data_IF_626268054330
#
_entry.id   IF_626268054330
#
_cell.length_a   1.000
_cell.length_b   1.000
_cell.length_c   1.000
_cell.angle_alpha   90.00
_cell.angle_beta   90.00
_cell.angle_gamma   90.00
#
_symmetry.space_group_name_H-M   'P 1'
#
loop_
_entity.id
_entity.type
_entity.pdbx_description
1 polymer ?
#
# COMPACT_ATOMS: atom_id res chain seq x y z
N UNK A 1 -16.20 -18.85 30.19
CA UNK A 1 -14.72 -19.77 30.36
C UNK A 1 -14.35 -19.80 29.35
N UNK A 2 -13.55 -18.48 28.84
CA UNK A 2 -13.15 -17.98 27.52
C UNK A 2 -11.54 -18.99 27.71
N UNK A 3 -11.26 -20.52 26.32
CA UNK A 3 -10.23 -20.93 26.60
C UNK A 3 -9.36 -20.35 25.71
N UNK A 4 -8.38 -19.86 26.34
CA UNK A 4 -6.73 -19.38 26.04
C UNK A 4 -6.59 -20.37 25.08
N UNK A 5 -6.11 -20.20 23.67
CA UNK A 5 -5.72 -20.90 23.14
C UNK A 5 -4.20 -19.63 22.82
N UNK A 6 -2.99 -20.60 23.19
CA UNK A 6 -1.66 -20.20 23.25
C UNK A 6 -1.49 -20.35 22.46
N UNK A 7 -0.81 -19.63 21.10
CA UNK A 7 0.00 -19.69 20.22
C UNK A 7 1.39 -20.35 20.10
N UNK A 8 1.98 -21.10 19.71
CA UNK A 8 2.47 -22.06 19.97
C UNK A 8 4.23 -21.19 19.91
N UNK A 9 5.21 -20.36 20.81
CA UNK A 9 6.22 -20.23 20.39
C UNK A 9 7.60 -20.54 19.61
N UNK A 10 6.77 -21.96 18.88
CA UNK A 10 7.64 -22.36 17.76
C UNK A 10 7.39 -21.11 16.66
N UNK A 11 6.39 -20.21 16.25
CA UNK A 11 6.77 -19.27 14.95
C UNK A 11 7.54 -18.40 15.51
N UNK A 12 7.85 -17.66 16.77
CA UNK A 12 9.10 -16.30 17.10
C UNK A 12 9.96 -17.25 16.72
N UNK A 13 10.08 -18.33 17.02
CA UNK A 13 11.97 -19.01 16.96
C UNK A 13 12.22 -19.25 15.52
N UNK A 14 11.68 -19.29 14.84
CA UNK A 14 11.56 -19.35 12.75
C UNK A 14 12.48 -18.55 12.31
N UNK A 15 11.36 -17.20 13.01
CA UNK A 15 11.88 -15.71 12.09
C UNK A 15 13.21 -15.29 13.56
N UNK A 16 13.42 -15.71 14.84
CA UNK A 16 14.35 -15.00 15.45
C UNK A 16 15.82 -15.89 14.68
N UNK A 17 15.68 -16.74 13.88
CA UNK A 17 17.41 -17.56 13.26
C UNK A 17 17.76 -17.44 12.10
N UNK A 18 16.60 -16.53 11.02
CA UNK A 18 17.52 -16.37 9.96
C UNK A 18 17.98 -14.69 9.74
N UNK A 19 18.02 -13.95 11.02
CA UNK A 19 18.10 -12.46 11.02
C UNK A 19 19.47 -12.01 11.05
N UNK A 20 20.31 -11.25 10.54
CA UNK A 20 21.27 -10.92 11.40
C UNK A 20 21.44 -9.49 12.27
N UNK A 21 22.34 -9.77 13.22
CA UNK A 21 22.54 -8.68 14.65
C UNK A 21 21.44 -7.41 14.90
N UNK A 22 21.37 -6.98 13.81
CA UNK A 22 20.04 -5.55 14.22
C UNK A 22 18.89 -5.28 14.45
N UNK A 23 18.57 -6.06 13.22
CA UNK A 23 16.81 -6.35 13.77
C UNK A 23 16.92 -7.26 14.90
N UNK A 24 17.71 -8.16 15.76
CA UNK A 24 17.71 -8.80 16.45
C UNK A 24 17.60 -7.89 17.97
N UNK A 25 18.20 -6.86 17.70
CA UNK A 25 18.83 -6.15 19.25
C UNK A 25 17.54 -5.18 19.01
N UNK A 26 16.90 -4.73 17.78
CA UNK A 26 15.46 -4.06 18.25
C UNK A 26 14.13 -4.67 18.20
N UNK A 27 14.49 -5.72 18.06
CA UNK A 27 13.12 -6.62 18.18
C UNK A 27 13.47 -7.38 19.83
N UNK A 28 14.38 -7.53 20.25
CA UNK A 28 14.41 -7.46 21.73
C UNK A 28 14.53 -6.15 22.80
N UNK A 29 14.80 -5.48 22.39
CA UNK A 29 14.44 -4.08 22.77
C UNK A 29 12.91 -3.93 23.03
N UNK A 30 12.39 -4.25 21.85
CA UNK A 30 10.45 -4.24 22.04
C UNK A 30 9.96 -5.40 22.99
N UNK A 31 10.95 -6.48 23.34
CA UNK A 31 9.91 -7.65 23.61
C UNK A 31 10.76 -7.87 24.93
N UNK A 32 10.41 -6.99 25.71
CA UNK A 32 11.17 -7.04 27.33
C UNK A 32 9.61 -8.59 27.77
N UNK A 33 10.16 -9.49 28.13
CA UNK A 33 9.12 -10.17 28.67
C UNK A 33 8.19 -10.52 29.68
N UNK A 34 8.16 -9.41 30.23
CA UNK A 34 7.24 -8.83 31.22
C UNK A 34 5.83 -7.94 31.05
N UNK A 35 6.02 -7.46 29.85
CA UNK A 35 4.70 -6.52 29.35
C UNK A 35 3.59 -7.00 28.39
N UNK A 36 3.92 -7.91 27.94
CA UNK A 36 3.16 -8.75 27.21
C UNK A 36 2.27 -9.51 27.79
N UNK A 37 0.86 -8.78 27.88
CA UNK A 37 -0.03 -9.55 27.99
C UNK A 37 -0.60 -8.80 26.89
N UNK A 38 -0.62 -9.57 25.42
CA UNK A 38 -1.08 -9.03 24.41
C UNK A 38 -3.18 -9.41 24.75
N UNK A 39 -4.09 -8.07 25.34
CA UNK A 39 -4.95 -8.50 25.15
C UNK A 39 -5.30 -7.98 23.91
N UNK A 40 -5.43 -9.29 22.92
CA UNK A 40 -6.72 -9.29 21.77
C UNK A 40 -7.80 -9.40 22.08
N UNK A 41 -8.21 -8.00 22.01
CA UNK A 41 -10.05 -7.65 22.06
C UNK A 41 -10.32 -7.91 21.50
N UNK A 42 -12.01 -8.44 21.06
CA UNK A 42 -12.48 -8.67 19.89
C UNK A 42 -12.65 -7.60 18.80
N UNK A 43 -12.04 -6.40 19.24
CA UNK A 43 -12.21 -5.36 18.22
C UNK A 43 -10.67 -5.14 17.38
N UNK A 44 -9.83 -5.72 18.17
CA UNK A 44 -8.41 -5.75 17.42
C UNK A 44 -8.66 -7.14 16.29
N UNK A 45 -8.84 -8.18 16.70
CA UNK A 45 -9.06 -9.31 15.48
C UNK A 45 -9.76 -8.75 14.67
N UNK A 46 -11.38 -8.15 14.69
CA UNK A 46 -12.29 -7.81 13.83
C UNK A 46 -11.28 -6.92 13.03
N UNK A 47 -10.50 -5.71 13.30
CA UNK A 47 -9.62 -4.82 12.50
C UNK A 47 -9.08 -5.55 11.58
N UNK A 48 -7.92 -6.50 12.25
CA UNK A 48 -6.39 -7.58 11.32
C UNK A 48 -7.47 -8.10 10.32
N UNK A 49 -8.92 -8.47 10.72
CA UNK A 49 -9.47 -9.56 9.78
C UNK A 49 -9.40 -8.69 8.59
N UNK A 50 -10.12 -7.27 8.91
CA UNK A 50 -10.84 -6.10 7.71
C UNK A 50 -9.74 -5.84 6.66
N UNK A 51 -8.57 -5.59 7.74
CA UNK A 51 -7.35 -4.89 7.00
C UNK A 51 -7.18 -5.90 6.05
N UNK A 52 -6.52 -7.16 6.42
CA UNK A 52 -6.18 -8.37 5.32
C UNK A 52 -7.15 -8.54 4.41
N UNK A 53 -8.55 -8.24 4.63
CA UNK A 53 -9.53 -8.53 3.66
C UNK A 53 -9.35 -8.10 2.37
N UNK A 54 -9.24 -6.50 2.44
CA UNK A 54 -8.95 -5.61 1.95
C UNK A 54 -7.73 -5.49 1.04
N UNK A 55 -7.14 -5.61 1.32
CA UNK A 55 -5.33 -5.75 1.26
C UNK A 55 -5.10 -7.30 0.89
N UNK A 56 -5.30 -7.88 0.68
CA UNK A 56 -4.79 -9.11 0.52
C UNK A 56 -5.51 -8.97 -1.16
N UNK A 57 -4.24 -9.87 -2.40
CA UNK A 57 -4.36 -9.63 -3.69
C UNK A 57 -4.94 -10.22 -3.63
N UNK A 58 -6.17 -10.03 -5.03
CA UNK A 58 -7.58 -11.00 -5.42
C UNK A 58 -6.54 -11.51 -7.05
N UNK A 59 -7.54 -12.52 -7.25
CA UNK A 59 -6.71 -13.45 -8.36
C UNK A 59 -7.54 -12.10 -9.70
N UNK A 60 -6.53 -11.99 -10.80
CA UNK A 60 -6.62 -11.02 -12.00
C UNK A 60 -6.30 -11.62 -12.79
N UNK A 61 -6.66 -11.36 -14.26
CA UNK A 61 -6.66 -12.45 -15.78
C UNK A 61 -5.71 -11.11 -16.14
N UNK A 62 -5.17 -10.50 -15.76
CA UNK A 62 -4.22 -9.14 -16.32
C UNK A 62 -2.98 -9.28 -15.77
N UNK A 63 -2.24 -9.17 -16.91
CA UNK A 63 -0.68 -9.25 -17.06
C UNK A 63 0.21 -7.96 -16.07
N UNK A 64 0.56 -8.72 -15.34
CA UNK A 64 1.36 -7.69 -13.85
C UNK A 64 2.51 -7.40 -14.56
N UNK A 65 2.92 -6.05 -14.33
CA UNK A 65 4.22 -5.94 -14.25
C UNK A 65 5.06 -4.99 -13.48
N UNK A 66 6.30 -4.98 -13.24
CA UNK A 66 6.72 -3.68 -12.04
C UNK A 66 7.44 -2.88 -12.69
N UNK A 67 6.83 -1.32 -12.67
CA UNK A 67 7.49 -0.33 -13.46
C UNK A 67 8.09 0.67 -12.31
N UNK A 68 9.04 1.43 -12.85
CA UNK A 68 10.29 2.50 -12.12
C UNK A 68 11.08 1.29 -11.78
N UNK A 69 12.19 1.51 -11.06
CA UNK A 69 13.48 1.12 -10.64
C UNK A 69 13.07 -0.30 -10.32
N UNK A 70 14.31 -1.16 -9.46
CA UNK A 70 14.70 -2.53 -8.92
C UNK A 70 14.14 -2.40 -7.59
N UNK A 71 13.90 -1.11 -6.73
CA UNK A 71 13.38 -1.16 -5.41
C UNK A 71 12.56 0.14 -5.02
N UNK A 72 13.05 0.59 -4.17
CA UNK A 72 11.92 1.45 -3.76
C UNK A 72 11.38 2.64 -4.68
N UNK A 73 10.30 3.09 -4.97
CA UNK A 73 9.64 3.88 -6.11
C UNK A 73 9.19 2.45 -7.15
N UNK A 74 9.11 1.53 -6.76
CA UNK A 74 9.18 0.80 -8.33
C UNK A 74 7.69 0.04 -7.92
N UNK A 75 6.81 -0.02 -8.49
CA UNK A 75 5.68 -0.39 -8.20
C UNK A 75 4.37 -1.41 -9.50
N UNK A 76 3.81 -2.33 -8.82
CA UNK A 76 3.34 -3.74 -9.80
C UNK A 76 1.92 -2.99 -10.26
N UNK A 77 1.82 -2.71 -11.60
CA UNK A 77 0.61 -2.25 -12.29
C UNK A 77 0.05 -3.69 -13.65
N UNK A 78 -1.35 -3.69 -13.72
CA UNK A 78 -1.70 -4.46 -14.68
C UNK A 78 -1.15 -3.68 -16.18
N UNK A 79 0.04 -3.78 -16.97
CA UNK A 79 0.27 -3.80 -18.05
C UNK A 79 -0.38 -3.16 -19.26
N UNK A 80 -1.65 -3.68 -19.46
CA UNK A 80 -2.40 -2.71 -20.17
C UNK A 80 -3.59 -1.60 -19.48
N UNK A 81 -3.13 -0.94 -18.54
CA UNK A 81 -2.98 0.71 -17.47
C UNK A 81 -2.10 1.16 -18.28
N UNK A 82 -1.36 0.99 -18.59
CA UNK A 82 0.43 1.74 -19.16
C UNK A 82 0.14 1.69 -20.27
N UNK A 83 -1.06 3.12 -20.91
CA UNK A 83 -0.60 3.53 -22.42
C UNK A 83 -1.12 4.54 -22.46
N UNK A 84 -1.03 4.86 -24.02
CA UNK A 84 -1.37 6.83 -24.18
C UNK A 84 -2.83 6.67 -24.15
N UNK A 85 -2.82 7.98 -23.21
CA UNK A 85 -4.22 8.18 -22.85
C UNK A 85 -4.46 8.13 -21.49
N UNK A 86 -3.56 7.38 -20.97
CA UNK A 86 -4.13 7.18 -18.94
C UNK A 86 -3.19 8.14 -18.61
N UNK A 87 -3.88 8.85 -17.55
CA UNK A 87 -3.57 10.07 -16.87
C UNK A 87 -3.02 9.39 -15.63
N UNK A 88 -2.08 10.09 -14.70
CA UNK A 88 -1.48 10.08 -13.74
C UNK A 88 -1.34 11.02 -12.84
N UNK A 89 -1.54 11.04 -11.48
CA UNK A 89 -1.49 11.89 -10.42
C UNK A 89 -1.15 10.93 -9.25
N UNK A 90 0.35 11.63 -9.07
CA UNK A 90 1.28 10.88 -8.50
C UNK A 90 2.16 12.19 -7.10
N UNK A 91 1.64 11.46 -5.86
CA UNK A 91 1.81 12.13 -5.06
C UNK A 91 3.09 11.59 -3.87
N UNK A 92 3.89 12.37 -3.87
CA UNK A 92 5.39 11.58 -3.38
C UNK A 92 6.49 11.28 -4.14
N UNK A 93 6.91 11.76 -4.12
CA UNK A 93 8.03 11.62 -5.04
C UNK A 93 9.68 11.92 -4.94
N UNK A 94 10.10 12.36 -4.16
CA UNK A 94 11.17 12.95 -2.94
C UNK A 94 11.94 12.95 -4.54
N UNK A 95 13.20 12.38 -4.44
CA UNK A 95 14.46 12.22 -5.05
C UNK A 95 14.40 10.85 -5.94
N UNK A 96 13.03 10.47 -6.32
CA UNK A 96 13.32 9.18 -7.24
C UNK A 96 11.80 9.30 -7.80
N UNK A 97 11.80 9.78 -9.16
CA UNK A 97 10.61 9.63 -9.82
C UNK A 97 10.70 8.63 -10.99
N UNK A 98 11.05 7.32 -11.08
CA UNK A 98 11.40 6.25 -11.83
C UNK A 98 10.17 5.96 -12.45
N UNK A 99 9.00 5.45 -11.61
CA UNK A 99 7.97 4.95 -11.91
C UNK A 99 7.32 6.11 -12.72
N UNK A 100 7.27 7.36 -12.23
CA UNK A 100 6.90 8.39 -13.36
C UNK A 100 7.51 8.24 -14.99
N UNK A 101 8.30 8.71 -15.02
CA UNK A 101 9.24 8.19 -16.38
C UNK A 101 8.75 7.42 -16.96
N UNK A 102 9.07 5.86 -16.13
CA UNK A 102 8.67 5.05 -16.88
C UNK A 102 7.77 4.68 -17.41
N UNK A 103 6.62 5.39 -16.79
CA UNK A 103 5.41 5.35 -17.23
C UNK A 103 4.96 5.84 -18.24
N UNK A 104 5.39 7.84 -18.15
CA UNK A 104 5.73 8.81 -19.32
C UNK A 104 6.14 8.07 -20.51
N UNK A 105 7.39 7.81 -20.63
CA UNK A 105 8.26 7.46 -22.07
C UNK A 105 7.27 6.12 -22.64
N UNK A 106 6.35 5.34 -21.74
CA UNK A 106 5.26 4.52 -22.94
C UNK A 106 3.49 5.45 -22.99
N UNK A 107 3.42 6.58 -22.90
CA UNK A 107 3.04 7.15 -23.16
C UNK A 107 2.15 8.25 -22.36
N UNK A 108 2.16 7.77 -20.94
CA UNK A 108 1.35 8.39 -19.78
C UNK A 108 1.33 9.71 -19.97
N UNK A 109 0.67 10.60 -19.87
CA UNK A 109 0.84 11.87 -18.90
C UNK A 109 0.11 11.99 -17.92
N UNK A 110 0.67 13.15 -16.89
CA UNK A 110 0.02 13.15 -15.58
C UNK A 110 0.56 14.31 -15.32
N UNK A 111 0.93 13.99 -13.54
CA UNK A 111 0.86 15.59 -12.70
C UNK A 111 2.22 14.49 -11.80
N UNK A 112 2.78 14.96 -11.71
CA UNK A 112 3.76 14.69 -10.03
C UNK A 112 3.51 16.07 -8.90
N UNK A 113 3.45 15.45 -7.78
CA UNK A 113 3.30 16.33 -6.38
C UNK A 113 4.20 15.97 -5.46
N UNK A 114 4.77 17.21 -4.94
CA UNK A 114 5.54 16.91 -3.73
C UNK A 114 6.14 18.42 -3.22
N UNK A 115 5.67 18.30 -2.02
CA UNK A 115 6.45 19.78 -1.38
C UNK A 115 7.58 19.90 -0.71
N UNK A 116 8.31 18.73 -0.58
CA UNK A 116 9.69 18.85 0.48
C UNK A 116 10.54 18.71 -0.66
N UNK A 117 10.00 18.47 -2.05
CA UNK A 117 11.42 19.16 -3.15
C UNK A 117 11.42 20.33 -4.29
N UNK A 118 12.19 21.08 -4.60
CA UNK A 118 12.04 22.63 -5.79
C UNK A 118 11.36 21.72 -6.86
N UNK A 119 11.84 20.73 -7.34
CA UNK A 119 11.97 20.13 -8.50
C UNK A 119 11.74 18.66 -8.95
N UNK A 120 10.83 18.39 -9.87
CA UNK A 120 11.26 16.35 -10.06
C UNK A 120 12.65 16.29 -10.47
N UNK A 121 12.68 15.23 -9.83
CA UNK A 121 14.09 14.87 -9.72
C UNK A 121 14.24 14.00 -11.98
N UNK A 122 13.57 14.06 -11.93
CA UNK A 122 14.13 13.66 -13.79
C UNK A 122 12.82 14.68 -14.62
N UNK A 123 12.55 15.05 -15.37
CA UNK A 123 11.76 16.00 -16.41
C UNK A 123 11.15 15.10 -17.16
N UNK A 124 10.34 14.80 -17.81
CA UNK A 124 9.56 14.40 -19.25
C UNK A 124 8.28 15.39 -19.70
N UNK A 125 8.41 15.39 -20.75
CA UNK A 125 7.60 16.35 -21.76
C UNK A 125 5.57 16.08 -21.41
N UNK A 126 5.70 15.09 -20.98
CA UNK A 126 4.53 14.00 -20.49
C UNK A 126 4.04 14.32 -18.92
N UNK A 127 4.90 15.18 -18.67
CA UNK A 127 5.10 15.74 -16.86
C UNK A 127 4.55 16.39 -16.37
N UNK A 128 3.73 16.88 -15.80
CA UNK A 128 3.85 18.21 -14.82
C UNK A 128 4.35 18.13 -13.28
N UNK A 129 5.13 19.12 -13.13
CA UNK A 129 5.80 19.13 -11.66
C UNK A 129 4.96 20.06 -10.89
N UNK A 130 4.20 19.75 -10.32
CA UNK A 130 3.95 20.98 -8.71
C UNK A 130 4.81 20.46 -7.06
N UNK A 131 5.01 21.62 -6.55
CA UNK A 131 5.43 21.98 -5.17
C UNK A 131 4.07 22.22 -4.47
N UNK A 132 3.55 21.10 -3.68
CA UNK A 132 2.25 21.76 -2.67
C UNK A 132 1.86 20.46 -2.24
N UNK A 133 1.61 20.63 -1.19
CA UNK A 133 0.79 19.02 -0.43
C UNK A 133 -0.38 18.67 -0.79
N UNK A 134 -0.48 17.21 -1.15
CA UNK A 134 -1.72 16.49 -1.18
C UNK A 134 -2.36 16.71 -0.42
N UNK A 135 -3.20 16.95 0.05
CA UNK A 135 -4.70 16.93 1.58
C UNK A 135 -5.93 16.60 1.21
N UNK A 136 -6.41 16.92 2.80
CA UNK A 136 -8.28 16.78 2.45
C UNK A 136 -8.65 18.36 2.32
N UNK A 137 -8.24 19.22 2.24
CA UNK A 137 -8.77 20.90 1.96
C UNK A 137 -7.95 21.17 1.03
N UNK A 138 -8.44 22.33 0.04
CA UNK A 138 -7.93 22.81 -0.57
C UNK A 138 -7.26 24.37 0.32
N UNK A 139 -6.41 24.94 -0.29
CA UNK A 139 -5.40 25.95 0.47
C UNK A 139 -4.35 26.32 -0.50
N UNK A 140 -3.78 27.55 -0.37
CA UNK A 140 -2.31 28.26 -1.34
C UNK A 140 -1.51 27.32 -0.75
N UNK A 141 -1.48 26.30 0.15
CA UNK A 141 -0.38 25.29 -0.15
C UNK A 141 -0.77 23.90 0.09
N UNK A 142 -1.96 23.57 -0.18
CA UNK A 142 -2.60 22.19 -0.07
C UNK A 142 -3.83 22.02 -1.10
N UNK A 143 -4.01 20.70 -1.86
CA UNK A 143 -4.73 20.44 -2.80
C UNK A 143 -5.07 19.25 -2.65
N UNK A 144 -6.69 19.19 -2.67
CA UNK A 144 -6.82 17.88 -2.69
C UNK A 144 -7.48 17.12 -3.97
N UNK A 145 -7.56 15.29 -3.40
CA UNK A 145 -6.91 14.90 -4.79
C UNK A 145 -8.54 14.97 -5.64
N UNK A 146 -9.66 15.27 -5.11
CA UNK A 146 -10.61 15.43 -6.27
C UNK A 146 -10.21 16.61 -6.90
N UNK A 147 -9.50 17.78 -6.32
CA UNK A 147 -9.02 19.12 -7.20
C UNK A 147 -8.06 18.54 -8.09
N UNK A 148 -7.60 17.80 -8.03
CA UNK A 148 -6.48 17.31 -8.80
C UNK A 148 -6.82 16.06 -9.86
N UNK A 149 -7.96 15.38 -9.72
CA UNK A 149 -8.11 14.39 -10.65
C UNK A 149 -9.55 15.33 -11.44
N UNK A 150 -10.21 16.78 -11.38
CA UNK A 150 -10.62 17.60 -11.95
C UNK A 150 -9.94 18.36 -13.06
N UNK A 151 -8.77 18.19 -12.89
CA UNK A 151 -7.44 18.65 -13.51
C UNK A 151 -7.09 18.00 -14.84
N UNK A 152 -7.58 16.86 -15.12
CA UNK A 152 -7.81 15.68 -15.76
C UNK A 152 -8.34 16.49 -17.24
N UNK A 153 -7.99 16.17 -18.41
CA UNK A 153 -8.40 16.89 -19.67
C UNK A 153 -8.47 15.79 -20.47
N UNK A 154 -8.34 14.83 -19.96
CA UNK A 154 -8.53 13.10 -21.04
C UNK A 154 -9.66 12.25 -20.61
N UNK A 155 -10.20 11.73 -21.14
CA UNK A 155 -11.27 10.38 -20.48
C UNK A 155 -10.57 9.36 -20.49
N UNK A 156 -9.50 9.28 -20.64
CA UNK A 156 -8.67 7.60 -20.57
C UNK A 156 -8.47 7.44 -19.08
N UNK A 157 -7.82 5.95 -18.66
CA UNK A 157 -7.86 5.54 -17.51
C UNK A 157 -7.07 6.55 -16.76
N UNK A 158 -7.50 6.62 -15.25
CA UNK A 158 -6.85 7.00 -13.86
C UNK A 158 -6.11 6.21 -12.97
N UNK A 159 -4.92 6.32 -13.25
CA UNK A 159 -4.20 6.03 -12.38
C UNK A 159 -3.36 6.80 -10.98
N UNK A 160 -3.84 6.94 -10.08
CA UNK A 160 -3.37 7.58 -8.61
C UNK A 160 -2.45 6.71 -8.11
N UNK A 161 -1.05 7.12 -7.81
CA UNK A 161 -0.17 6.83 -6.48
C UNK A 161 -0.07 8.00 -5.64
N UNK A 162 -0.54 7.19 -4.48
CA UNK A 162 -0.29 7.94 -3.57
C UNK A 162 0.87 7.20 -2.13
N UNK A 163 1.58 7.99 -1.72
CA UNK A 163 3.39 7.58 -0.91
C UNK A 163 3.47 8.89 -0.23
N UNK A 164 2.71 9.59 0.89
CA UNK A 164 2.72 10.69 1.30
C UNK A 164 3.03 10.80 2.59
N UNK A 165 3.65 9.92 2.87
CA UNK A 165 4.35 9.80 4.78
C UNK A 165 3.13 9.85 5.49
N UNK A 166 2.02 9.20 5.75
CA UNK A 166 0.57 9.15 6.68
C UNK A 166 -0.45 9.88 5.86
N UNK A 167 -0.31 10.61 5.55
CA UNK A 167 -1.47 11.47 4.44
C UNK A 167 -2.50 10.86 3.34
N UNK A 168 -2.35 9.57 3.25
CA UNK A 168 -3.05 8.83 2.35
C UNK A 168 -4.17 8.86 3.06
N UNK A 169 -4.15 8.29 4.23
CA UNK A 169 -5.70 8.15 5.35
C UNK A 169 -7.02 9.51 4.80
N UNK A 170 -5.65 10.75 5.42
CA UNK A 170 -7.25 11.59 5.58
C UNK A 170 -7.39 12.57 4.18
N UNK A 171 -6.65 12.06 3.04
CA UNK A 171 -6.77 12.30 1.50
C UNK A 171 -7.65 11.61 1.00
N UNK A 172 -7.74 10.15 1.31
CA UNK A 172 -8.77 8.93 0.89
C UNK A 172 -9.94 9.70 1.58
N UNK A 173 -10.18 9.88 2.75
CA UNK A 173 -11.37 10.19 3.42
C UNK A 173 -12.21 11.31 2.69
N UNK A 174 -11.14 11.92 2.25
CA UNK A 174 -12.04 13.14 1.83
C UNK A 174 -12.87 13.04 0.30
N UNK A 175 -12.42 11.95 -0.12
CA UNK A 175 -13.10 11.79 -1.43
C UNK A 175 -14.46 10.74 -1.42
N UNK A 176 -15.46 11.02 -1.88
CA UNK A 176 -16.88 10.17 -2.12
C UNK A 176 -16.08 8.64 -2.17
N UNK A 177 -17.61 8.05 -2.39
CA UNK A 177 -17.50 6.63 -2.99
C UNK A 177 -17.46 6.71 -4.50
N UNK A 178 -17.95 8.08 -5.12
CA UNK A 178 -18.31 8.03 -6.67
C UNK A 178 -16.91 8.23 -7.26
N UNK A 179 -15.97 9.27 -6.58
CA UNK A 179 -14.70 9.60 -6.57
C UNK A 179 -13.98 8.84 -7.07
N UNK A 180 -13.75 7.85 -5.60
CA UNK A 180 -13.07 6.76 -5.88
C UNK A 180 -13.27 6.00 -6.82
N UNK A 181 -14.94 5.43 -7.20
CA UNK A 181 -14.90 4.73 -8.34
C UNK A 181 -14.78 4.72 -9.39
N UNK A 182 -14.24 6.32 -9.81
CA UNK A 182 -13.53 7.13 -10.83
C UNK A 182 -12.04 7.10 -11.27
N UNK A 183 -11.66 6.46 -9.95
CA UNK A 183 -10.45 5.54 -10.61
C UNK A 183 -9.67 4.28 -11.08
N UNK A 184 -9.36 3.76 -11.75
CA UNK A 184 -8.78 2.98 -12.31
C UNK A 184 -7.95 1.76 -11.76
N UNK A 185 -7.05 2.55 -10.98
CA UNK A 185 -5.46 1.51 -10.52
C UNK A 185 -5.68 2.99 -9.54
N UNK A 186 -5.32 2.61 -8.38
CA UNK A 186 -4.61 3.19 -6.94
C UNK A 186 -3.54 2.27 -6.69
N UNK A 187 -2.60 3.30 -6.36
CA UNK A 187 -1.45 2.69 -6.02
C UNK A 187 -0.97 3.57 -4.34
N UNK A 188 -1.01 2.80 -3.56
CA UNK A 188 -0.93 3.12 -1.84
C UNK A 188 0.36 2.82 -1.38
N UNK A 189 1.21 3.67 -1.12
CA UNK A 189 2.16 2.99 0.50
C UNK A 189 1.64 3.72 1.17
N UNK A 190 0.75 2.27 2.40
CA UNK A 190 0.21 2.55 3.73
C UNK A 190 1.06 2.66 4.49
N UNK A 191 1.03 3.88 5.22
CA UNK A 191 1.93 4.05 6.69
C UNK A 191 1.27 3.62 7.34
N UNK A 192 1.54 3.47 8.29
CA UNK A 192 1.30 3.67 10.02
C UNK A 192 -0.03 2.58 9.97
N UNK A 193 0.19 1.54 9.64
CA UNK A 193 -0.90 0.29 9.45
C UNK A 193 -0.64 -0.42 11.38
N UNK A 194 0.21 -0.17 12.24
CA UNK A 194 0.29 -0.05 13.69
C UNK A 194 -0.99 0.80 14.23
N UNK A 195 -1.08 1.67 14.02
CA UNK A 195 -2.54 2.15 14.32
C UNK A 195 -3.98 1.72 14.03
N UNK A 196 -4.51 0.75 13.35
CA UNK A 196 -5.31 -0.29 13.93
C UNK A 196 -5.38 -0.68 15.11
N UNK A 197 -4.34 -0.93 15.72
CA UNK A 197 -4.50 -1.05 17.02
C UNK A 197 -5.15 -0.11 18.43
N UNK A 198 -5.14 1.13 17.26
CA UNK A 198 -5.37 2.34 18.52
C UNK A 198 -7.58 2.18 18.16
N UNK A 199 -8.08 2.75 19.24
CA UNK A 199 -9.65 2.85 18.94
C UNK A 199 -10.29 3.42 17.96
N UNK A 200 -9.11 4.50 18.02
CA UNK A 200 -9.95 6.13 17.43
C UNK A 200 -9.15 6.11 15.41
N UNK A 201 -7.72 5.68 15.62
CA UNK A 201 -7.10 6.00 14.43
C UNK A 201 -7.45 4.48 13.62
N UNK A 202 -7.55 3.37 14.15
CA UNK A 202 -8.28 1.97 13.76
C UNK A 202 -9.60 2.32 12.76
N UNK A 203 -10.30 2.74 13.44
CA UNK A 203 -11.68 3.11 12.88
C UNK A 203 -11.28 3.70 11.81
N UNK A 204 -10.58 4.98 11.54
CA UNK A 204 -10.26 5.65 10.37
C UNK A 204 -9.65 5.17 9.34
N UNK A 205 -8.90 4.15 9.95
CA UNK A 205 -8.25 3.50 8.90
C UNK A 205 -9.12 2.49 8.39
N UNK A 206 -10.26 1.63 8.45
CA UNK A 206 -10.90 1.00 8.75
C UNK A 206 -12.31 1.34 7.46
N UNK A 207 -12.46 2.68 7.88
CA UNK A 207 -13.51 3.31 7.39
C UNK A 207 -13.18 3.59 5.86
N UNK A 208 -11.45 4.27 5.53
CA UNK A 208 -11.06 4.10 4.50
C UNK A 208 -11.18 3.29 3.86
N UNK A 209 -10.65 2.03 4.07
CA UNK A 209 -10.22 0.46 3.29
C UNK A 209 -11.94 -0.15 2.98
N UNK A 210 -12.89 0.19 3.77
CA UNK A 210 -14.18 -0.26 3.28
C UNK A 210 -14.18 0.89 2.39
N UNK A 211 -14.41 1.93 2.19
CA UNK A 211 -14.90 2.76 1.16
C UNK A 211 -14.06 2.71 -0.02
N UNK A 212 -12.66 2.17 -0.23
CA UNK A 212 -12.09 1.62 -1.50
C UNK A 212 -12.28 0.26 -2.01
N UNK A 213 -13.28 -0.54 -0.81
CA UNK A 213 -13.48 -1.91 -1.30
C UNK A 213 -15.09 -1.63 -1.90
N UNK A 214 -15.66 -0.32 -1.15
CA UNK A 214 -17.21 0.11 -1.59
C UNK A 214 -17.25 0.83 -3.22
N UNK A 215 -16.28 0.93 -3.18
CA UNK A 215 -15.80 1.92 -5.01
C UNK A 215 -15.62 0.62 -5.69
N UNK A 216 -15.47 -0.20 -5.42
CA UNK A 216 -15.14 -1.35 -6.68
C UNK A 216 -14.13 -1.72 -6.44
N UNK A 217 -12.94 -0.81 -5.86
CA UNK A 217 -11.42 -1.41 -6.33
C UNK A 217 -10.88 -2.31 -5.19
N UNK A 218 -10.10 -3.15 -6.04
CA UNK A 218 -9.76 -4.83 -5.26
C UNK A 218 -8.07 -4.89 -5.20
N UNK A 219 -7.33 -4.58 -3.89
CA UNK A 219 -5.98 -5.45 -4.13
C UNK A 219 -5.98 -6.00 -5.51
N UNK A 220 -4.79 -6.46 -5.86
CA UNK A 220 -4.03 -6.98 -7.09
C UNK A 220 -2.46 -7.74 -6.84
N UNK A 221 -2.11 -6.62 -5.54
CA UNK A 221 -0.69 -6.85 -5.16
C UNK A 221 -0.28 -5.69 -3.82
N UNK A 222 0.25 -6.69 -3.07
CA UNK A 222 0.58 -6.05 -1.83
C UNK A 222 2.25 -6.46 -1.41
N UNK A 223 2.94 -5.54 -0.90
CA UNK A 223 3.77 -5.63 -0.36
C UNK A 223 4.49 -4.99 0.98
N UNK A 224 5.43 -5.80 1.62
CA UNK A 224 5.68 -4.77 2.82
C UNK A 224 7.05 -3.71 2.29
N UNK A 225 7.12 -3.21 3.09
CA UNK A 225 8.08 -2.22 3.16
C UNK A 225 9.53 -2.52 3.76
N UNK A 226 10.24 -3.21 3.72
CA UNK A 226 11.11 -4.04 4.58
C UNK A 226 12.13 -3.21 5.46
N UNK A 227 12.18 -1.57 4.69
CA UNK A 227 12.75 -0.45 5.69
C UNK A 227 11.62 -0.02 7.08
N UNK A 228 10.44 -0.60 7.09
CA UNK A 228 9.71 0.13 8.54
C UNK A 228 9.94 -1.06 9.35
N UNK A 229 9.07 -0.54 10.74
CA UNK A 229 8.91 -1.49 11.49
C UNK A 229 8.02 -2.44 11.26
N UNK A 230 8.09 -4.22 11.56
CA UNK A 230 6.86 -4.57 12.16
C UNK A 230 6.20 -4.85 13.05
N UNK A 231 4.87 -5.21 13.69
CA UNK A 231 4.46 -5.55 14.74
C UNK A 231 3.82 -6.58 14.84
N UNK A 232 3.50 -6.86 15.92
CA UNK A 232 2.88 -8.25 16.23
C UNK A 232 1.52 -7.84 16.84
N UNK A 233 0.31 -8.12 16.13
CA UNK A 233 -0.93 -7.40 16.80
C UNK A 233 -1.61 -8.85 16.35
N UNK A 234 -2.54 -8.81 17.77
CA UNK A 234 -3.77 -10.01 17.85
C UNK A 234 -3.10 -11.24 17.01
N UNK A 235 -1.53 -11.71 17.34
CA UNK A 235 -0.62 -12.87 17.05
C UNK A 235 -0.43 -12.92 15.50
N UNK A 236 -0.49 -11.80 15.00
CA UNK A 236 -0.59 -11.68 12.95
C UNK A 236 0.47 -10.15 12.74
N UNK A 237 1.51 -11.33 12.22
CA UNK A 237 2.90 -10.01 11.97
C UNK A 237 1.82 -9.06 10.77
N UNK A 238 2.01 -7.04 11.25
CA UNK A 238 1.79 -6.32 10.41
C UNK A 238 2.63 -5.38 10.40
N UNK A 239 3.53 -5.51 8.85
CA UNK A 239 4.47 -4.20 8.73
C UNK A 239 3.35 -2.84 9.05
N UNK A 240 4.52 -1.81 8.95
CA UNK A 240 4.15 -0.29 9.17
C UNK A 240 3.21 0.18 8.16
N UNK A 241 4.38 0.12 7.23
CA UNK A 241 4.08 0.07 5.71
C UNK A 241 4.10 -0.46 4.78
N UNK A 242 3.09 -0.75 4.19
CA UNK A 242 2.97 -1.88 3.00
C UNK A 242 2.48 -0.87 1.45
N UNK A 243 2.99 -1.42 0.38
CA UNK A 243 2.42 -0.74 -0.64
C UNK A 243 1.87 -1.92 -1.16
N UNK A 244 0.67 -1.50 -1.93
CA UNK A 244 -0.89 -2.00 -2.36
C UNK A 244 -1.35 -1.14 -3.36
N UNK A 245 -1.61 -2.14 -4.48
CA UNK A 245 -1.81 -1.78 -5.42
C UNK A 245 -3.33 -2.52 -6.01
N UNK A 246 -4.28 -1.48 -6.06
CA UNK A 246 -5.48 -1.80 -6.46
C UNK A 246 -6.40 -1.52 -7.87
N UNK A 247 -7.10 -1.90 -8.12
CA UNK A 247 -7.58 -1.89 -9.51
C UNK A 247 -8.96 -1.90 -9.34
N UNK A 248 -10.48 -1.35 -10.45
CA UNK A 248 -11.15 -0.89 -10.14
C UNK A 248 -11.82 -2.78 -10.64
N UNK A 249 -12.12 -3.44 -10.44
CA UNK A 249 -12.70 -4.96 -10.63
C UNK A 249 -14.72 -5.12 -10.39
N UNK A 250 -14.93 -5.72 -11.51
CA UNK A 250 -16.64 -6.06 -11.05
C UNK A 250 -16.79 -7.29 -10.70
N UNK A 251 -15.81 -8.32 -10.70
CA UNK A 251 -15.78 -9.56 -10.26
C UNK A 251 -14.61 -10.06 -9.57
N UNK A 252 -14.37 -10.25 -8.45
CA UNK A 252 -12.99 -11.12 -8.26
C UNK A 252 -12.96 -13.08 -8.25
N UNK A 253 -11.91 -13.41 -8.19
CA UNK A 253 -11.49 -14.61 -8.24
C UNK A 253 -10.53 -14.99 -7.35
N UNK A 254 -10.67 -16.35 -6.64
CA UNK A 254 -9.18 -16.54 -5.90
C UNK A 254 -8.37 -16.81 -6.49
N UNK A 255 -6.71 -16.41 -5.93
CA UNK A 255 -5.64 -16.65 -6.61
C UNK A 255 -5.28 -18.25 -6.78
N UNK A 256 -4.65 -18.63 -7.89
CA UNK A 256 -4.35 -19.94 -8.12
C UNK A 256 -2.80 -20.02 -7.77
N UNK A 257 -2.42 -20.93 -7.38
CA UNK A 257 -0.90 -21.23 -7.56
C UNK A 257 0.14 -21.07 -8.59
N UNK A 258 -0.02 -20.32 -9.48
CA UNK A 258 0.37 -19.56 -10.25
C UNK A 258 0.22 -18.51 -10.54
N UNK A 259 -0.90 -17.36 -9.66
CA UNK A 259 -0.80 -15.91 -9.37
C UNK A 259 0.08 -15.86 -8.05
N UNK A 260 0.24 -17.02 -7.07
CA UNK A 260 1.52 -16.63 -6.09
C UNK A 260 2.57 -16.49 -6.58
N UNK A 261 2.67 -17.76 -7.49
CA UNK A 261 4.16 -17.64 -8.09
C UNK A 261 4.43 -16.05 -8.87
N UNK A 262 3.78 -15.97 -9.43
CA UNK A 262 3.80 -14.30 -9.88
C UNK A 262 4.01 -13.24 -8.97
N UNK A 263 3.26 -13.50 -7.72
CA UNK A 263 3.39 -11.95 -7.28
C UNK A 263 4.42 -12.37 -6.57
N UNK A 264 4.96 -13.54 -6.02
CA UNK A 264 6.31 -13.90 -4.95
C UNK A 264 7.47 -13.41 -6.41
N UNK A 265 7.31 -13.31 -7.56
CA UNK A 265 8.62 -13.15 -8.56
C UNK A 265 8.39 -11.42 -8.93
N UNK A 266 7.51 -10.84 -8.43
CA UNK A 266 6.78 -9.01 -8.37
C UNK A 266 7.94 -8.67 -7.19
N UNK A 267 7.56 -9.62 -6.17
CA UNK A 267 8.24 -8.93 -4.87
C UNK A 267 9.77 -8.41 -5.52
N UNK A 268 9.72 -6.87 -4.38
CA UNK A 268 11.38 -5.94 -4.19
C UNK A 268 11.30 -5.75 -3.01
N UNK A 269 12.72 -5.46 -2.81
CA UNK A 269 12.76 -5.05 -1.58
C UNK A 269 13.09 -3.27 -1.38
N UNK A 270 12.32 -2.41 -0.40
CA UNK A 270 12.47 -0.88 -0.69
C UNK A 270 14.34 -0.85 0.00
N UNK A 271 14.89 -1.71 0.96
CA UNK A 271 16.02 -1.33 1.10
C UNK A 271 16.56 -2.44 0.89
N UNK A 272 18.22 -2.73 0.40
CA UNK A 272 18.80 -3.40 0.06
C UNK A 272 19.66 -4.75 0.75
N UNK A 273 19.99 -4.18 1.82
CA UNK A 273 20.36 -4.89 3.09
C UNK A 273 19.52 -5.15 3.68
N UNK A 274 18.62 -5.14 3.83
CA UNK A 274 17.05 -5.41 4.71
C UNK A 274 16.78 -6.61 4.15
N UNK A 275 16.19 -7.45 4.71
CA UNK A 275 15.59 -9.13 4.49
C UNK A 275 13.89 -8.86 3.90
N UNK A 276 13.72 -8.95 3.02
CA UNK A 276 12.39 -8.93 2.68
C UNK A 276 11.24 -9.87 3.33
N UNK A 277 10.61 -8.61 4.14
CA UNK A 277 9.14 -9.41 5.08
C UNK A 277 8.81 -9.76 4.30
N UNK A 278 7.91 -11.06 4.97
CA UNK A 278 7.05 -12.50 4.19
C UNK A 278 5.73 -12.05 5.10
N UNK A 279 4.79 -11.26 4.10
CA UNK A 279 3.44 -10.89 4.09
C UNK A 279 2.37 -12.06 3.91
N UNK A 280 3.11 -13.91 3.42
CA UNK A 280 3.07 -14.68 2.58
C UNK A 280 0.85 -14.80 3.49
N UNK A 281 0.49 -14.66 4.97
CA UNK A 281 -0.68 -14.47 5.26
C UNK A 281 -1.43 -13.40 4.44
N UNK A 282 -1.19 -12.75 3.79
CA UNK A 282 -2.10 -11.91 3.23
C UNK A 282 -2.56 -12.10 2.13
N UNK A 283 -1.66 -12.65 1.44
CA UNK A 283 -1.83 -13.23 0.03
C UNK A 283 -2.56 -14.85 0.06
N UNK A 284 -2.56 -15.25 0.95
CA UNK A 284 -3.21 -16.87 0.80
C UNK A 284 -4.48 -16.77 1.75
N UNK A 285 -4.69 -15.80 2.17
CA UNK A 285 -5.82 -15.44 3.65
C UNK A 285 -7.49 -15.98 2.18
N UNK A 286 -7.43 -15.77 1.19
CA UNK A 286 -8.38 -16.59 0.52
C UNK A 286 -8.62 -17.34 0.05
N UNK A 287 -7.31 -18.53 0.04
CA UNK A 287 -7.22 -20.07 -0.20
C UNK A 287 -7.59 -20.52 1.12
N UNK A 288 -7.91 -20.01 2.28
CA UNK A 288 -8.07 -20.51 3.86
C UNK A 288 -9.51 -20.36 4.37
N UNK A 289 -10.20 -19.30 3.22
CA UNK A 289 -11.88 -18.96 3.61
C UNK A 289 -12.65 -19.94 2.84
#
# INVERSE_FOLDING_TARGET
MIKRKSYPIKVLSLFLFRERSSVRNRFNSLLSPKDYKLQITPHLERNIQTLISVIAPKGTNLKLKRFGGSRDGSYVLPQKYVTKGTYLISGGIENNNELEISLANLGVCGIQIDNSIDQAPKTHKNLEFRKITISDSDSPTEITLNSLMKLRNNKGRLIVKLDIEGYEWKTLAALTKNELASIDCLILELHNLSLISNSEQGKEILEVLEKIEAAGLRSIFCQANNGCLTYVLGGTLIPDNMEVTFIKMKATRRLRIKDLVLLKRLQSTNVSHHAPINVLHFETHHLIS
#
